data_IF_027469765741
#
_entry.id   IF_027469765741
#
_cell.length_a   1.000
_cell.length_b   1.000
_cell.length_c   1.000
_cell.angle_alpha   90.00
_cell.angle_beta   90.00
_cell.angle_gamma   90.00
#
_symmetry.space_group_name_H-M   'P 1'
#
loop_
_entity.id
_entity.type
_entity.pdbx_description
1 polymer ?
#
# COMPACT_ATOMS: atom_id res chain seq x y z
N UNK A 1 -4.68 15.48 -20.04
CA UNK A 1 -3.70 15.12 -21.36
C UNK A 1 -2.67 14.38 -20.75
N UNK A 2 -2.20 13.93 -21.98
CA UNK A 2 -0.83 13.17 -21.17
C UNK A 2 0.22 13.83 -20.65
N UNK A 3 0.72 13.56 -19.95
CA UNK A 3 2.21 14.78 -19.36
C UNK A 3 3.19 14.83 -20.76
N UNK A 4 3.76 12.93 -21.44
CA UNK A 4 4.47 13.20 -22.13
C UNK A 4 4.25 12.38 -23.26
N UNK A 5 4.37 12.68 -24.35
CA UNK A 5 4.81 12.34 -25.73
C UNK A 5 5.51 11.33 -25.80
N UNK A 6 5.68 10.24 -27.13
CA UNK A 6 6.85 9.48 -27.07
C UNK A 6 8.70 10.43 -27.43
N UNK A 7 7.82 11.93 -28.32
CA UNK A 7 9.07 12.30 -28.72
C UNK A 7 9.26 13.60 -27.53
N UNK A 8 8.43 13.76 -26.88
CA UNK A 8 9.03 14.20 -25.37
C UNK A 8 10.22 13.82 -24.62
N UNK A 9 9.85 11.94 -24.41
CA UNK A 9 10.74 11.27 -23.76
C UNK A 9 12.09 10.85 -24.70
N UNK A 10 12.26 10.53 -26.19
CA UNK A 10 13.51 10.71 -26.66
C UNK A 10 14.39 11.70 -26.43
N UNK A 11 13.27 13.19 -26.48
CA UNK A 11 13.92 14.49 -26.40
C UNK A 11 14.90 14.44 -25.16
N UNK A 12 14.01 14.47 -24.13
CA UNK A 12 14.81 14.48 -22.42
C UNK A 12 15.60 13.39 -22.42
N UNK A 13 15.63 12.27 -22.77
CA UNK A 13 16.41 11.35 -22.64
C UNK A 13 17.78 11.41 -23.16
N UNK A 14 17.87 12.20 -24.59
CA UNK A 14 19.20 12.85 -25.43
C UNK A 14 19.50 14.52 -24.23
N UNK A 15 18.88 15.16 -24.08
CA UNK A 15 18.91 16.67 -23.53
C UNK A 15 20.09 16.51 -21.90
N UNK A 16 19.02 15.25 -21.29
CA UNK A 16 19.36 15.21 -19.86
C UNK A 16 20.52 13.72 -19.53
N UNK A 17 20.93 13.28 -21.12
CA UNK A 17 22.39 12.28 -21.00
C UNK A 17 21.94 10.88 -20.48
N UNK A 18 20.84 10.37 -20.37
CA UNK A 18 19.92 9.63 -19.63
C UNK A 18 20.65 8.46 -20.48
N UNK A 19 21.32 7.35 -20.24
CA UNK A 19 21.82 6.04 -20.54
C UNK A 19 21.38 5.38 -20.25
N UNK A 20 20.26 5.16 -19.25
CA UNK A 20 19.66 3.80 -19.18
C UNK A 20 17.98 3.82 -18.47
N UNK A 21 17.23 3.32 -19.16
CA UNK A 21 16.12 3.78 -18.70
C UNK A 21 15.21 2.12 -18.11
N UNK A 22 15.06 2.06 -16.62
CA UNK A 22 14.38 1.04 -16.40
C UNK A 22 12.67 1.17 -16.58
N UNK A 23 12.12 -0.30 -16.89
CA UNK A 23 10.83 -0.65 -17.29
C UNK A 23 10.39 -1.12 -16.04
N UNK A 24 9.72 -0.38 -15.07
CA UNK A 24 9.03 -1.02 -14.04
C UNK A 24 7.63 -1.07 -13.94
N UNK A 25 7.25 -2.59 -13.22
CA UNK A 25 5.92 -3.37 -12.76
C UNK A 25 6.07 -3.71 -11.68
N UNK A 26 4.79 -4.44 -11.11
CA UNK A 26 4.47 -5.03 -9.67
C UNK A 26 4.14 -5.98 -9.86
N UNK A 27 4.47 -7.36 -9.19
CA UNK A 27 3.73 -8.46 -9.22
C UNK A 27 2.89 -8.83 -7.92
N UNK A 28 2.26 -9.57 -7.92
CA UNK A 28 0.63 -9.75 -7.04
C UNK A 28 1.31 -9.30 -5.93
N UNK A 29 2.23 -9.67 -5.39
CA UNK A 29 2.95 -9.66 -3.61
C UNK A 29 2.88 -8.14 -3.45
N UNK A 30 3.39 -7.38 -4.36
CA UNK A 30 3.41 -5.72 -3.88
C UNK A 30 4.84 -5.73 -4.63
N UNK A 31 5.94 -6.43 -4.98
CA UNK A 31 7.37 -6.11 -4.97
C UNK A 31 7.29 -5.62 -6.64
N UNK A 32 8.27 -4.68 -6.32
CA UNK A 32 8.46 -3.60 -7.70
C UNK A 32 9.96 -4.69 -8.42
N UNK A 33 9.24 -5.02 -9.76
CA UNK A 33 10.50 -5.79 -10.22
C UNK A 33 10.63 -4.50 -11.47
N UNK A 34 11.75 -4.83 -12.47
CA UNK A 34 12.11 -4.09 -13.84
C UNK A 34 12.69 -4.55 -14.65
N UNK A 35 12.99 -4.49 -15.74
CA UNK A 35 14.18 -4.49 -16.84
C UNK A 35 14.74 -3.17 -17.41
N UNK A 36 16.12 -3.59 -16.90
CA UNK A 36 16.52 -1.97 -17.67
C UNK A 36 17.10 -2.25 -18.77
N UNK A 37 16.95 -0.95 -19.39
CA UNK A 37 17.41 -1.01 -21.37
C UNK A 37 18.18 -0.07 -21.19
N UNK A 38 19.14 0.24 -22.24
CA UNK A 38 20.05 1.53 -22.14
C UNK A 38 19.26 2.37 -23.38
N UNK A 39 19.33 3.84 -23.37
CA UNK A 39 18.56 5.09 -24.09
C UNK A 39 18.68 4.41 -25.46
N UNK A 40 19.27 3.31 -26.40
CA UNK A 40 19.42 3.18 -27.67
C UNK A 40 18.02 1.62 -28.04
N UNK A 41 17.85 1.58 -27.01
CA UNK A 41 16.42 0.65 -27.00
C UNK A 41 15.03 0.83 -26.82
N UNK A 42 15.33 2.56 -26.48
CA UNK A 42 13.93 3.06 -25.78
C UNK A 42 12.84 3.24 -27.14
N UNK A 43 13.43 3.45 -28.41
CA UNK A 43 12.44 3.88 -29.15
C UNK A 43 11.07 1.79 -29.37
N UNK A 44 12.08 0.85 -29.09
CA UNK A 44 11.81 -0.73 -29.15
C UNK A 44 10.67 -0.38 -27.93
N UNK A 45 10.86 0.38 -26.54
CA UNK A 45 10.18 -0.15 -25.60
C UNK A 45 9.09 0.76 -25.55
N UNK A 46 9.43 1.95 -26.57
CA UNK A 46 8.06 3.10 -26.33
C UNK A 46 7.07 2.65 -27.37
N UNK A 47 7.45 1.60 -28.46
CA UNK A 47 6.58 1.01 -29.21
C UNK A 47 5.87 -0.48 -28.77
N UNK A 48 5.82 -0.74 -27.72
CA UNK A 48 5.27 -1.98 -26.94
C UNK A 48 5.94 -3.29 -27.10
N UNK A 49 7.64 -3.10 -27.85
CA UNK A 49 8.12 -4.48 -27.82
C UNK A 49 9.08 -4.59 -27.02
N UNK A 50 8.90 -4.31 -26.01
CA UNK A 50 9.83 -5.01 -25.18
C UNK A 50 9.36 -6.19 -24.44
N UNK A 51 9.83 -7.18 -24.75
CA UNK A 51 9.84 -8.35 -24.45
C UNK A 51 10.78 -8.52 -22.75
N UNK A 52 9.95 -9.61 -22.00
CA UNK A 52 10.09 -10.20 -20.93
C UNK A 52 9.78 -11.64 -20.54
N UNK A 53 10.47 -12.69 -19.86
CA UNK A 53 10.03 -14.18 -19.28
C UNK A 53 9.45 -14.06 -18.09
N UNK A 54 7.61 -14.33 -18.21
CA UNK A 54 7.07 -13.93 -16.63
C UNK A 54 7.04 -14.93 -15.67
N UNK A 55 7.66 -15.85 -16.23
CA UNK A 55 7.80 -17.48 -15.63
C UNK A 55 8.53 -17.41 -14.88
N UNK A 56 9.73 -16.88 -14.20
CA UNK A 56 10.19 -16.80 -13.18
C UNK A 56 9.89 -15.47 -11.89
N UNK A 57 8.93 -15.41 -12.47
CA UNK A 57 7.71 -14.03 -11.29
C UNK A 57 6.90 -15.18 -10.69
N UNK A 58 7.21 -15.05 -9.04
CA UNK A 58 6.21 -15.63 -8.50
C UNK A 58 4.67 -15.01 -8.83
N UNK A 59 3.42 -16.11 -9.07
CA UNK A 59 2.05 -15.55 -9.33
C UNK A 59 1.98 -15.04 -10.65
N UNK A 60 3.09 -14.98 -11.42
CA UNK A 60 2.75 -14.70 -12.91
C UNK A 60 2.76 -15.78 -13.71
N UNK A 61 3.05 -16.39 -14.59
CA UNK A 61 2.68 -17.34 -15.71
C UNK A 61 3.52 -18.49 -15.50
N UNK A 62 2.84 -19.84 -16.20
CA UNK A 62 3.62 -20.71 -16.45
C UNK A 62 4.44 -20.62 -17.80
N UNK A 63 5.53 -21.73 -17.82
CA UNK A 63 6.97 -21.94 -18.37
C UNK A 63 6.70 -21.46 -20.05
N UNK A 64 5.10 -22.82 -20.31
CA UNK A 64 4.43 -22.83 -21.92
C UNK A 64 4.35 -21.04 -21.83
N UNK A 65 3.65 -19.66 -21.12
CA UNK A 65 3.32 -18.96 -21.88
C UNK A 65 4.12 -17.82 -21.13
N UNK A 66 5.63 -17.94 -21.23
CA UNK A 66 6.37 -16.95 -20.34
C UNK A 66 6.47 -15.71 -21.49
N UNK A 67 6.33 -15.91 -22.55
CA UNK A 67 6.45 -14.22 -23.26
C UNK A 67 5.41 -13.53 -23.06
N UNK A 68 6.51 -12.34 -21.95
CA UNK A 68 5.57 -11.11 -21.82
C UNK A 68 5.86 -9.93 -22.29
N UNK A 69 5.13 -9.23 -22.24
CA UNK A 69 5.22 -7.69 -22.54
C UNK A 69 5.03 -6.70 -21.85
N UNK A 70 5.95 -5.33 -21.86
CA UNK A 70 5.72 -3.93 -21.22
C UNK A 70 5.43 -2.99 -21.75
N UNK A 71 4.70 -2.45 -21.48
CA UNK A 71 3.82 -1.09 -21.73
C UNK A 71 4.28 -0.08 -21.47
N UNK A 72 4.64 0.92 -21.83
CA UNK A 72 5.37 2.14 -21.06
C UNK A 72 4.33 2.63 -20.90
N UNK A 73 3.85 3.59 -19.90
CA UNK A 73 3.14 4.58 -19.17
C UNK A 73 3.65 5.51 -19.20
N UNK A 74 3.75 6.66 -20.06
CA UNK A 74 4.42 7.93 -20.44
C UNK A 74 4.24 8.90 -19.54
N UNK A 75 3.37 9.15 -18.92
CA UNK A 75 3.25 9.84 -17.67
C UNK A 75 3.87 9.48 -16.29
N UNK A 76 4.06 8.02 -16.79
CA UNK A 76 5.11 7.71 -14.85
C UNK A 76 6.94 8.12 -15.48
N UNK A 77 7.02 8.39 -16.44
CA UNK A 77 8.18 8.80 -16.80
C UNK A 77 8.91 9.68 -16.13
N UNK A 78 10.48 9.36 -15.57
CA UNK A 78 10.91 10.34 -14.24
C UNK A 78 12.92 9.73 -14.05
N UNK A 79 13.15 10.88 -13.94
CA UNK A 79 14.73 10.33 -13.74
C UNK A 79 14.60 10.33 -12.06
N UNK A 80 15.87 9.61 -11.67
CA UNK A 80 16.20 9.32 -10.55
C UNK A 80 17.22 9.86 -10.01
N UNK A 81 16.74 11.19 -8.85
CA UNK A 81 17.63 11.96 -8.34
C UNK A 81 19.19 11.17 -7.72
N UNK A 82 19.12 10.35 -7.24
CA UNK A 82 20.22 9.64 -6.31
C UNK A 82 20.86 9.16 -7.49
N UNK A 83 21.14 8.97 -8.64
CA UNK A 83 22.06 8.47 -9.71
C UNK A 83 23.29 9.40 -9.96
N UNK A 84 24.58 8.95 -10.56
CA UNK A 84 25.50 10.02 -11.29
C UNK A 84 24.94 11.07 -12.22
N UNK A 85 25.58 12.25 -12.02
CA UNK A 85 25.04 13.53 -13.03
C UNK A 85 25.63 13.24 -14.49
N UNK A 86 26.06 11.92 -14.87
CA UNK A 86 26.86 11.67 -16.10
C UNK A 86 26.20 10.22 -16.13
N UNK A 87 26.01 9.76 -17.03
CA UNK A 87 24.90 8.36 -17.69
C UNK A 87 24.06 8.42 -16.59
N UNK A 88 22.99 9.29 -16.23
CA UNK A 88 21.93 9.62 -15.76
C UNK A 88 20.88 8.09 -16.03
N UNK A 89 19.78 7.75 -14.64
CA UNK A 89 19.31 7.10 -14.94
C UNK A 89 17.57 6.95 -15.08
N UNK A 90 16.51 7.01 -15.40
CA UNK A 90 15.17 7.36 -15.66
C UNK A 90 14.38 5.60 -15.28
N UNK A 91 13.02 6.23 -14.84
CA UNK A 91 12.24 4.40 -14.95
C UNK A 91 10.89 5.34 -15.97
N UNK A 92 10.18 4.22 -16.42
CA UNK A 92 9.23 3.69 -16.99
C UNK A 92 8.50 2.71 -16.27
N UNK A 93 7.04 3.22 -15.43
CA UNK A 93 6.28 2.14 -14.90
C UNK A 93 5.40 1.86 -15.88
N UNK A 94 5.35 -0.05 -16.48
CA UNK A 94 4.93 -0.40 -17.21
C UNK A 94 3.19 -1.59 -17.17
N UNK A 95 2.58 -1.41 -18.05
CA UNK A 95 1.30 -2.25 -17.59
C UNK A 95 1.91 -3.57 -18.53
N UNK A 96 1.75 -5.35 -18.07
CA UNK A 96 1.76 -6.09 -18.63
C UNK A 96 0.86 -6.71 -19.47
N UNK A 97 1.36 -7.35 -20.50
CA UNK A 97 0.50 -7.74 -21.40
C UNK A 97 0.72 -8.93 -21.76
N UNK A 98 0.01 -9.95 -22.65
CA UNK A 98 0.43 -10.87 -22.91
C UNK A 98 0.91 -11.27 -24.64
N UNK A 99 1.16 -12.06 -25.25
CA UNK A 99 2.09 -12.51 -26.56
C UNK A 99 1.29 -12.03 -27.65
N UNK A 100 -0.76 -12.25 -27.40
CA UNK A 100 -1.54 -12.03 -28.15
C UNK A 100 -2.12 -10.43 -28.09
N UNK A 101 -1.29 -9.77 -27.63
CA UNK A 101 -1.58 -8.28 -27.03
C UNK A 101 -2.48 -8.20 -26.27
N UNK A 102 -3.40 -8.73 -25.47
CA UNK A 102 -4.10 -8.96 -24.13
C UNK A 102 -3.47 -8.09 -22.67
N UNK A 103 -4.34 -7.00 -21.61
CA UNK A 103 -3.63 -6.67 -20.71
C UNK A 103 -3.28 -8.05 -19.88
N UNK A 104 -2.86 -8.43 -19.09
CA UNK A 104 -2.53 -9.74 -18.13
C UNK A 104 -3.17 -9.46 -17.07
N UNK A 105 -4.20 -10.76 -16.83
CA UNK A 105 -5.20 -10.52 -15.98
C UNK A 105 -4.28 -10.94 -14.37
N UNK A 106 -3.32 -11.01 -14.38
CA UNK A 106 -2.10 -11.23 -13.15
C UNK A 106 -1.53 -10.02 -12.68
N UNK A 107 -1.50 -8.67 -13.36
CA UNK A 107 -1.19 -7.50 -13.60
C UNK A 107 -2.01 -6.77 -12.59
N UNK A 108 -1.63 -6.21 -10.79
CA UNK A 108 -2.26 -5.97 -9.66
C UNK A 108 -2.47 -4.01 -10.64
N UNK A 109 -1.90 -3.70 -11.14
CA UNK A 109 -2.05 -2.17 -11.68
C UNK A 109 -3.22 -2.36 -12.63
N UNK A 110 -3.12 -3.15 -13.65
CA UNK A 110 -4.51 -3.40 -14.54
C UNK A 110 -5.65 -3.71 -13.65
N UNK A 111 -5.63 -4.27 -12.86
CA UNK A 111 -6.94 -4.70 -11.65
C UNK A 111 -7.75 -3.17 -10.99
N UNK A 112 -6.46 -2.25 -10.86
CA UNK A 112 -6.56 -0.86 -10.38
C UNK A 112 -7.50 -0.13 -11.31
N UNK A 113 -6.79 0.03 -12.51
CA UNK A 113 -7.26 0.58 -13.54
C UNK A 113 -8.52 0.19 -14.09
N UNK A 114 -8.45 -1.12 -14.01
CA UNK A 114 -10.59 -1.43 -14.29
C UNK A 114 -11.59 -1.51 -13.50
N UNK A 115 -11.01 -0.99 -11.65
CA UNK A 115 -12.06 -0.27 -10.99
C UNK A 115 -12.06 0.92 -11.35
N UNK A 116 -10.80 1.91 -11.69
CA UNK A 116 -11.14 3.21 -12.01
C UNK A 116 -11.87 3.84 -12.86
N UNK A 117 -12.06 2.70 -14.43
CA UNK A 117 -12.54 2.78 -15.23
C UNK A 117 -14.18 2.57 -14.62
N UNK A 118 -15.10 1.15 -14.02
CA UNK A 118 -16.00 1.46 -13.93
C UNK A 118 -16.55 2.59 -12.97
N UNK A 119 -15.86 3.31 -11.89
CA UNK A 119 -15.85 4.35 -10.77
C UNK A 119 -16.13 6.06 -12.48
N UNK A 120 -15.43 6.09 -13.23
CA UNK A 120 -15.51 6.55 -14.27
C UNK A 120 -16.89 7.10 -14.79
N UNK A 121 -17.37 6.09 -15.34
CA UNK A 121 -18.36 5.20 -15.85
C UNK A 121 -19.82 6.05 -15.01
N UNK A 122 -19.57 5.73 -14.08
CA UNK A 122 -20.24 6.42 -12.77
C UNK A 122 -20.47 7.81 -12.47
N UNK A 123 -19.05 8.50 -13.31
CA UNK A 123 -18.85 9.92 -13.19
C UNK A 123 -18.17 10.14 -11.61
N UNK A 124 -17.32 9.21 -11.36
CA UNK A 124 -16.38 9.40 -10.08
C UNK A 124 -14.90 9.19 -10.23
N UNK A 125 -14.31 10.11 -9.46
CA UNK A 125 -12.76 10.05 -9.24
C UNK A 125 -12.54 9.67 -7.97
N UNK A 126 -11.86 8.52 -8.08
CA UNK A 126 -11.55 8.27 -6.63
C UNK A 126 -10.17 9.00 -6.23
N UNK A 127 -10.28 9.59 -5.23
CA UNK A 127 -8.90 10.15 -4.61
C UNK A 127 -8.24 9.42 -3.50
N UNK A 128 -6.86 9.50 -3.55
CA UNK A 128 -6.44 8.73 -2.43
C UNK A 128 -4.91 9.30 -1.27
N UNK A 129 -5.10 9.43 -0.50
CA UNK A 129 -3.80 9.72 0.31
C UNK A 129 -3.64 9.04 1.11
N UNK A 130 -2.18 8.20 1.31
CA UNK A 130 -1.49 7.41 1.84
C UNK A 130 -0.60 7.98 3.13
N UNK A 131 -0.42 7.14 4.42
CA UNK A 131 0.14 7.50 5.41
C UNK A 131 1.28 6.44 5.78
N UNK A 132 2.09 6.21 5.01
CA UNK A 132 3.32 5.08 4.99
C UNK A 132 4.16 4.76 5.88
N UNK A 133 4.10 4.59 6.97
CA UNK A 133 4.80 4.28 8.07
C UNK A 133 6.03 3.21 7.77
N UNK A 134 7.01 3.46 8.23
CA UNK A 134 8.57 2.81 8.46
C UNK A 134 9.77 2.55 9.32
N UNK A 135 10.63 1.54 9.38
CA UNK A 135 11.61 1.66 10.48
C UNK A 135 13.02 1.77 9.88
N UNK A 136 14.11 3.12 10.72
CA UNK A 136 14.95 2.83 10.27
C UNK A 136 15.96 2.19 10.97
N UNK A 137 16.73 1.16 10.14
CA UNK A 137 17.29 -0.11 11.17
C UNK A 137 19.16 0.48 11.16
N UNK A 138 19.89 -0.15 12.34
CA UNK A 138 21.13 -0.31 11.91
C UNK A 138 21.65 -1.67 11.05
N UNK A 139 22.46 -1.72 10.44
CA UNK A 139 23.24 -2.49 9.68
C UNK A 139 24.25 -3.42 10.61
N UNK A 140 24.56 -4.79 10.50
CA UNK A 140 25.46 -5.44 11.23
C UNK A 140 27.08 -5.29 10.79
N UNK A 141 28.15 -5.83 11.44
CA UNK A 141 29.39 -5.75 10.97
C UNK A 141 29.83 -6.31 9.70
N UNK A 142 28.86 -6.70 8.99
CA UNK A 142 28.61 -7.52 7.31
C UNK A 142 27.66 -7.21 6.32
N UNK A 143 27.12 -5.84 7.22
CA UNK A 143 26.32 -5.33 6.43
C UNK A 143 24.33 -6.03 5.85
N UNK A 144 24.28 -7.08 6.77
CA UNK A 144 23.31 -7.47 7.16
C UNK A 144 22.50 -6.87 7.76
N UNK A 145 21.02 -6.19 7.20
CA UNK A 145 19.66 -5.78 8.18
C UNK A 145 19.87 -6.63 9.59
N UNK A 146 19.40 -5.92 10.88
CA UNK A 146 19.00 -6.05 12.10
C UNK A 146 17.93 -5.10 12.42
N UNK A 147 17.03 -5.54 13.59
CA UNK A 147 16.46 -4.92 13.90
C UNK A 147 17.08 -3.97 15.44
N UNK A 148 18.38 -3.34 15.33
CA UNK A 148 19.07 -2.48 16.35
C UNK A 148 18.56 -1.25 15.75
N UNK A 149 18.50 -0.14 16.97
CA UNK A 149 18.48 1.10 16.68
C UNK A 149 19.35 1.58 18.50
N UNK A 150 19.74 2.70 18.13
CA UNK A 150 20.38 3.76 19.24
C UNK A 150 19.51 4.77 19.40
N UNK A 151 18.76 4.96 18.90
CA UNK A 151 17.72 6.11 19.66
C UNK A 151 16.47 5.34 20.71
N UNK A 152 16.45 6.60 21.35
CA UNK A 152 15.27 6.59 22.35
C UNK A 152 14.34 7.53 21.78
N UNK A 153 13.95 7.51 20.57
CA UNK A 153 13.17 8.71 20.20
C UNK A 153 11.31 8.10 20.20
N UNK A 154 10.86 8.88 20.58
CA UNK A 154 9.38 8.63 20.39
C UNK A 154 8.68 10.26 19.48
N UNK A 155 7.10 9.48 19.84
CA UNK A 155 6.17 10.55 18.78
C UNK A 155 6.81 12.14 19.14
N UNK A 156 7.30 12.61 17.86
CA UNK A 156 7.16 14.01 17.35
C UNK A 156 8.48 14.53 17.87
N UNK A 157 9.18 13.61 18.47
CA UNK A 157 10.45 13.75 18.66
C UNK A 157 11.46 14.30 17.75
N UNK A 158 12.40 15.41 18.39
CA UNK A 158 13.45 15.92 17.48
C UNK A 158 14.34 15.74 17.70
N UNK A 159 15.74 16.21 17.05
CA UNK A 159 17.05 15.74 17.12
C UNK A 159 17.25 16.60 18.62
N UNK A 160 18.56 15.98 18.87
CA UNK A 160 19.67 15.15 19.32
C UNK A 160 18.71 13.73 19.64
N UNK A 161 17.43 13.52 19.52
CA UNK A 161 17.40 12.24 20.74
C UNK A 161 16.35 11.47 18.65
N UNK A 162 16.14 12.16 17.94
CA UNK A 162 15.86 11.61 16.50
C UNK A 162 17.24 11.17 15.75
N UNK A 163 17.93 10.48 15.96
CA UNK A 163 18.54 9.80 15.35
C UNK A 163 18.55 9.80 13.74
N UNK A 164 17.61 9.57 13.10
CA UNK A 164 16.87 9.57 11.59
C UNK A 164 16.64 10.80 11.18
N UNK A 165 16.42 11.76 12.01
CA UNK A 165 16.18 13.17 11.05
C UNK A 165 16.67 13.54 9.83
N UNK A 166 18.21 12.88 9.83
CA UNK A 166 18.81 13.58 8.54
C UNK A 166 18.43 12.81 7.54
N UNK A 167 18.59 11.19 7.70
CA UNK A 167 18.04 10.56 6.70
C UNK A 167 16.88 10.91 6.28
N UNK A 168 16.19 11.09 7.38
CA UNK A 168 14.57 11.74 6.74
C UNK A 168 14.13 12.69 6.31
N UNK A 169 15.33 13.78 6.29
CA UNK A 169 15.39 14.95 5.89
C UNK A 169 15.66 14.88 4.59
N UNK A 170 17.10 14.16 3.85
CA UNK A 170 17.10 13.87 2.65
C UNK A 170 16.09 12.68 1.46
N UNK A 171 15.61 12.07 2.67
CA UNK A 171 14.58 11.34 1.74
C UNK A 171 13.74 12.52 1.71
N UNK A 172 13.01 13.10 2.08
CA UNK A 172 12.43 14.22 1.73
C UNK A 172 12.32 15.33 0.61
N UNK A 173 13.62 15.54 0.66
CA UNK A 173 14.06 16.26 -0.20
C UNK A 173 14.35 15.48 -1.77
N UNK A 174 14.78 14.38 -1.72
CA UNK A 174 14.53 13.82 -2.61
C UNK A 174 13.36 13.41 -3.60
N UNK A 175 12.40 13.04 -2.45
CA UNK A 175 10.46 12.94 -2.91
C UNK A 175 10.25 14.30 -3.42
N UNK A 176 10.69 15.13 -3.43
CA UNK A 176 10.39 16.33 -3.69
C UNK A 176 10.94 16.43 -5.10
N UNK A 177 12.31 16.32 -5.14
CA UNK A 177 12.77 16.13 -6.54
C UNK A 177 12.03 15.22 -7.85
N UNK A 178 11.44 14.48 -7.11
CA UNK A 178 10.54 13.42 -7.94
C UNK A 178 9.10 13.83 -8.33
N UNK A 179 8.89 14.98 -7.96
CA UNK A 179 7.68 15.88 -8.30
C UNK A 179 6.64 15.11 -6.83
N UNK A 180 7.43 14.75 -5.68
CA UNK A 180 5.95 14.42 -4.45
C UNK A 180 6.19 15.91 -4.06
N UNK A 181 4.71 16.43 -3.58
CA UNK A 181 4.52 17.35 -2.50
C UNK A 181 4.21 16.75 -1.32
N UNK A 182 5.00 16.92 -0.77
CA UNK A 182 5.30 16.71 0.99
C UNK A 182 4.70 17.24 1.90
N UNK A 183 3.75 16.81 2.23
CA UNK A 183 2.99 17.28 3.30
C UNK A 183 3.29 17.65 4.82
N UNK A 184 3.93 16.40 5.38
CA UNK A 184 4.45 16.39 6.84
C UNK A 184 5.49 15.23 6.88
N UNK A 185 6.81 14.85 7.81
CA UNK A 185 7.53 13.77 7.62
C UNK A 185 7.90 13.94 9.50
N UNK A 186 7.48 13.33 10.19
CA UNK A 186 8.22 13.17 11.86
C UNK A 186 8.23 11.97 12.14
N UNK A 187 8.54 11.73 13.55
CA UNK A 187 9.23 10.45 14.32
C UNK A 187 8.09 9.77 14.62
N UNK A 188 7.97 8.70 14.53
CA UNK A 188 6.72 7.93 15.16
C UNK A 188 6.50 7.46 16.45
N UNK A 189 5.72 6.93 16.96
CA UNK A 189 5.78 6.08 18.55
C UNK A 189 6.57 5.56 18.98
N UNK A 190 7.06 4.45 18.51
CA UNK A 190 8.49 3.66 18.53
C UNK A 190 9.70 4.03 18.21
N UNK A 191 10.40 3.80 19.08
CA UNK A 191 12.19 3.92 18.51
C UNK A 191 11.92 3.18 16.97
N UNK A 192 12.67 4.31 16.40
CA UNK A 192 13.48 4.12 14.73
C UNK A 192 11.72 4.23 14.01
N UNK A 193 10.94 4.47 14.21
CA UNK A 193 9.64 4.62 13.25
C UNK A 193 9.79 6.18 12.67
N UNK A 194 9.37 6.15 11.21
CA UNK A 194 9.10 6.83 10.73
C UNK A 194 8.27 7.76 10.12
N UNK A 195 7.63 8.45 9.79
CA UNK A 195 6.41 8.46 8.35
C UNK A 195 7.25 9.62 7.97
N UNK A 196 6.66 9.59 6.88
CA UNK A 196 6.69 11.20 5.09
C UNK A 196 5.21 10.95 4.79
N UNK A 197 4.20 11.91 4.51
CA UNK A 197 3.10 12.11 3.96
C UNK A 197 3.32 13.14 2.66
N UNK A 198 2.47 12.15 1.64
CA UNK A 198 2.33 13.36 0.56
C UNK A 198 1.09 13.45 -0.05
N UNK A 199 1.07 14.68 -0.57
CA UNK A 199 -0.49 15.32 -0.55
C UNK A 199 -1.49 13.59 -1.68
N UNK A 200 -2.43 13.62 -1.44
CA UNK A 200 -3.37 12.79 -2.11
C UNK A 200 -3.41 12.89 -3.52
N UNK A 201 -3.61 12.14 -4.53
CA UNK A 201 -3.99 11.96 -5.72
C UNK A 201 -5.18 11.41 -5.89
N UNK A 202 -5.25 11.50 -7.70
CA UNK A 202 -6.21 10.24 -8.48
C UNK A 202 -4.90 9.24 -7.81
N UNK A 203 -6.00 7.88 -7.73
CA UNK A 203 -5.72 6.62 -6.86
C UNK A 203 -4.82 6.09 -7.98
N UNK A 204 -4.16 5.39 -9.08
CA UNK A 204 -3.50 4.77 -9.99
C UNK A 204 -2.32 5.43 -9.95
N UNK A 205 -2.15 6.88 -9.59
CA UNK A 205 -0.98 7.88 -9.36
C UNK A 205 -0.14 7.57 -7.95
N UNK A 206 -1.56 8.11 -6.94
CA UNK A 206 -1.17 7.59 -5.67
C UNK A 206 -0.27 5.68 -5.57
N UNK A 207 -1.05 4.82 -6.09
CA UNK A 207 -0.44 3.70 -6.10
C UNK A 207 1.28 3.17 -6.75
N UNK A 208 1.35 4.25 -7.52
CA UNK A 208 2.53 4.61 -8.67
C UNK A 208 3.82 5.13 -7.71
N UNK A 209 2.86 6.11 -6.66
CA UNK A 209 3.84 6.64 -5.87
C UNK A 209 4.19 5.75 -4.35
N UNK A 210 3.14 5.45 -4.10
CA UNK A 210 3.92 4.34 -3.15
C UNK A 210 5.23 3.77 -3.40
N UNK A 211 4.51 2.58 -4.58
CA UNK A 211 5.99 1.84 -5.34
C UNK A 211 7.58 2.67 -5.13
N UNK A 212 7.03 3.64 -5.56
CA UNK A 212 8.39 4.96 -5.97
C UNK A 212 8.58 5.54 -4.56
N UNK A 213 7.47 5.55 -3.62
CA UNK A 213 8.17 6.22 -2.54
C UNK A 213 8.94 4.89 -1.63
N UNK A 214 8.52 4.18 -1.63
CA UNK A 214 9.38 2.84 -1.01
C UNK A 214 10.62 2.26 -1.48
N UNK A 215 11.08 2.82 -2.67
CA UNK A 215 12.21 2.57 -3.57
C UNK A 215 13.25 3.66 -3.24
N UNK A 216 12.26 5.01 -2.95
CA UNK A 216 13.56 6.32 -2.83
C UNK A 216 13.54 5.89 -1.23
N UNK A 217 13.34 5.83 -0.26
CA UNK A 217 13.25 5.58 1.94
C UNK A 217 14.39 4.95 1.18
N UNK A 218 14.04 3.35 0.94
CA UNK A 218 15.11 2.29 1.16
C UNK A 218 16.94 2.48 0.20
N UNK A 219 16.64 3.28 -0.75
CA UNK A 219 17.67 3.74 -1.68
C UNK A 219 18.30 5.03 -0.67
N UNK A 220 18.08 5.77 0.09
CA UNK A 220 18.32 7.05 0.80
C UNK A 220 18.94 6.12 2.06
N UNK A 221 17.88 5.83 2.89
CA UNK A 221 18.31 4.83 3.91
C UNK A 221 19.84 4.22 3.71
N UNK A 222 20.17 3.73 3.05
CA UNK A 222 21.32 2.56 2.25
C UNK A 222 22.78 3.78 2.01
N UNK A 223 22.26 4.42 1.66
CA UNK A 223 22.94 5.90 1.45
C UNK A 223 23.77 6.50 3.26
N UNK A 224 22.87 6.48 4.11
CA UNK A 224 23.09 7.02 5.25
C UNK A 224 23.88 5.94 6.45
N UNK A 225 23.65 4.51 5.48
CA UNK A 225 24.43 3.23 6.28
C UNK A 225 22.97 2.79 7.31
N UNK A 226 22.23 2.78 6.44
CA UNK A 226 20.74 2.42 7.31
C UNK A 226 20.10 1.22 6.39
N UNK A 227 19.09 0.59 6.94
CA UNK A 227 17.94 -0.13 6.39
C UNK A 227 16.66 0.41 6.83
N UNK A 228 16.18 0.89 5.74
CA UNK A 228 14.62 1.19 6.15
C UNK A 228 13.86 -0.42 6.18
N UNK A 229 13.20 -0.54 6.67
CA UNK A 229 11.98 -1.76 6.71
C UNK A 229 11.01 -1.43 6.94
N UNK A 230 9.92 -1.70 5.77
CA UNK A 230 8.57 -1.93 6.03
C UNK A 230 7.95 -2.82 6.60
N UNK A 231 8.30 -3.69 7.12
CA UNK A 231 7.87 -4.96 7.80
C UNK A 231 6.59 -4.49 8.90
N UNK A 232 5.34 -5.18 8.90
CA UNK A 232 4.68 -4.54 9.53
C UNK A 232 4.41 -4.58 11.55
N UNK A 233 5.13 -5.28 11.84
CA UNK A 233 5.82 -5.59 13.05
C UNK A 233 7.76 -6.08 13.26
N UNK A 234 8.06 -5.48 13.38
CA UNK A 234 9.64 -5.62 13.44
C UNK A 234 10.17 -5.70 14.49
N UNK A 235 9.26 -5.13 15.79
CA UNK A 235 10.05 -5.69 16.81
C UNK A 235 8.98 -5.65 17.70
N UNK A 236 8.99 -7.48 18.92
CA UNK A 236 7.78 -7.10 19.88
C UNK A 236 7.75 -5.94 21.06
N UNK A 237 6.78 -5.80 21.88
CA UNK A 237 6.91 -4.35 22.98
C UNK A 237 6.57 -2.96 22.28
N UNK A 238 6.80 -2.96 20.97
CA UNK A 238 6.35 -1.52 20.23
C UNK A 238 5.15 -1.45 19.10
N UNK A 239 5.06 -0.17 18.89
CA UNK A 239 3.92 -0.27 18.16
C UNK A 239 4.66 -0.61 16.42
N UNK A 240 3.93 -1.16 15.18
CA UNK A 240 4.03 -1.26 13.89
C UNK A 240 3.92 -0.76 13.40
N UNK A 241 4.17 -0.65 12.16
CA UNK A 241 3.82 0.26 10.73
C UNK A 241 2.88 0.03 10.47
N UNK A 242 2.03 1.37 9.98
CA UNK A 242 0.54 0.76 9.28
C UNK A 242 1.07 1.63 7.90
N UNK A 243 -0.08 1.50 6.94
CA UNK A 243 -0.38 2.08 5.98
C UNK A 243 -1.44 2.72 5.84
N UNK A 244 -2.06 3.80 5.98
CA UNK A 244 -3.77 4.18 6.26
C UNK A 244 -4.42 4.65 5.08
N UNK A 245 -4.98 4.64 4.53
CA UNK A 245 -5.49 5.25 3.34
C UNK A 245 -6.48 5.91 3.49
N UNK A 246 -6.20 7.18 3.02
CA UNK A 246 -7.55 8.63 3.46
C UNK A 246 -8.09 8.32 2.02
N UNK A 247 -9.36 8.46 2.12
CA UNK A 247 -10.10 8.37 0.65
C UNK A 247 -11.25 8.94 0.85
N UNK A 248 -11.18 9.76 -0.77
CA UNK A 248 -12.50 10.23 -1.26
C UNK A 248 -12.87 10.29 -2.07
N UNK A 249 -14.10 10.41 -3.01
CA UNK A 249 -14.93 10.09 -4.50
C UNK A 249 -15.04 11.62 -4.48
N UNK A 250 -14.94 12.44 -6.16
CA UNK A 250 -15.04 13.70 -6.49
C UNK A 250 -16.30 13.32 -7.75
N UNK A 251 -16.94 14.13 -8.07
CA UNK A 251 -18.04 13.99 -9.21
C UNK A 251 -18.08 15.61 -9.74
N UNK A 252 -17.61 15.76 -10.78
CA UNK A 252 -17.39 16.98 -11.64
C UNK A 252 -16.91 18.24 -10.75
N UNK A 253 -15.52 17.21 -10.34
CA UNK A 253 -15.12 18.18 -9.47
C UNK A 253 -14.66 18.95 -8.22
N UNK A 254 -15.86 17.98 -7.88
CA UNK A 254 -16.87 18.75 -5.99
C UNK A 254 -16.28 17.07 -5.21
N UNK A 255 -16.54 17.41 -4.24
CA UNK A 255 -16.11 16.41 -3.17
C UNK A 255 -17.25 15.95 -2.87
N UNK A 256 -17.94 14.54 -3.05
CA UNK A 256 -18.82 14.20 -3.01
C UNK A 256 -19.28 13.49 -1.68
N UNK A 257 -18.22 13.35 -0.53
CA UNK A 257 -18.35 13.01 0.60
C UNK A 257 -18.82 14.05 1.72
N UNK A 258 -19.12 15.20 1.14
CA UNK A 258 -18.87 16.69 2.43
C UNK A 258 -20.48 16.70 1.87
N UNK A 259 -21.18 17.12 3.34
CA UNK A 259 -22.15 17.17 3.77
C UNK A 259 -22.26 18.13 4.70
N UNK A 260 -22.45 19.82 3.98
CA UNK A 260 -22.26 20.80 5.72
C UNK A 260 -23.68 20.63 6.49
N UNK A 261 -24.71 19.80 6.34
CA UNK A 261 -26.09 19.66 7.10
C UNK A 261 -26.07 18.44 7.86
N UNK A 262 -25.03 17.77 7.44
CA UNK A 262 -25.32 16.50 8.18
C UNK A 262 -24.20 16.32 9.92
N UNK A 263 -24.92 16.17 10.78
CA UNK A 263 -23.58 15.95 12.05
C UNK A 263 -22.46 16.36 12.36
N UNK A 264 -21.65 15.02 11.39
CA UNK A 264 -20.33 14.67 11.32
C UNK A 264 -20.22 15.18 9.96
N UNK A 265 -20.71 15.80 8.80
CA UNK A 265 -20.51 16.37 7.72
C UNK A 265 -20.08 15.40 6.41
N UNK A 266 -20.90 14.10 6.80
CA UNK A 266 -20.91 13.01 5.58
C UNK A 266 -22.29 13.08 4.87
N UNK A 267 -22.46 13.13 3.50
CA UNK A 267 -22.88 12.58 2.30
C UNK A 267 -23.26 11.65 2.90
N UNK A 268 -24.64 11.06 2.56
CA UNK A 268 -25.41 9.77 2.35
C UNK A 268 -24.07 9.04 1.23
N UNK A 269 -23.36 9.14 0.37
CA UNK A 269 -22.47 8.15 -0.29
C UNK A 269 -21.41 8.17 0.57
N UNK A 270 -20.89 9.22 1.31
CA UNK A 270 -19.74 8.65 2.00
C UNK A 270 -20.59 7.59 3.00
N UNK A 271 -21.17 7.63 4.02
CA UNK A 271 -21.59 6.36 4.42
C UNK A 271 -22.01 5.25 3.86
N UNK A 272 -22.55 5.32 2.89
CA UNK A 272 -22.53 3.96 1.72
C UNK A 272 -21.40 3.39 1.46
N UNK A 273 -20.05 4.32 1.42
CA UNK A 273 -19.07 3.88 0.96
C UNK A 273 -18.62 3.65 2.09
N UNK A 274 -18.85 3.55 3.50
CA UNK A 274 -18.26 3.22 4.85
C UNK A 274 -18.51 1.50 5.04
N UNK A 275 -20.31 1.92 4.63
CA UNK A 275 -21.03 0.15 5.08
C UNK A 275 -19.97 -0.63 3.80
N UNK A 276 -20.10 -0.62 2.58
CA UNK A 276 -19.53 -1.50 1.71
C UNK A 276 -18.04 -1.80 2.19
N UNK A 277 -17.29 -1.19 2.14
CA UNK A 277 -15.66 -1.41 2.63
C UNK A 277 -15.95 -2.31 4.25
N UNK A 278 -17.19 -1.73 5.30
CA UNK A 278 -17.08 -2.41 6.61
C UNK A 278 -17.60 -3.80 6.20
N UNK A 279 -18.15 -4.43 5.12
CA UNK A 279 -19.34 -5.82 4.72
C UNK A 279 -17.96 -6.31 4.26
N UNK A 280 -17.20 -5.89 3.28
CA UNK A 280 -16.27 -6.99 2.78
C UNK A 280 -14.52 -6.88 3.37
N UNK A 281 -15.01 -6.08 4.67
CA UNK A 281 -13.50 -6.04 5.19
C UNK A 281 -12.56 -7.24 5.71
N UNK A 282 -13.35 -8.63 5.79
CA UNK A 282 -12.96 -9.62 6.68
C UNK A 282 -12.19 -10.57 5.17
N UNK A 283 -12.77 -10.63 4.24
CA UNK A 283 -12.15 -10.78 2.81
C UNK A 283 -11.29 -9.89 2.48
N UNK A 284 -11.09 -8.38 2.38
CA UNK A 284 -10.09 -7.65 2.01
C UNK A 284 -8.93 -8.15 2.57
N UNK A 285 -8.94 -8.28 4.62
CA UNK A 285 -7.73 -8.66 4.90
C UNK A 285 -7.00 -9.22 4.57
N UNK A 286 -6.30 -10.34 4.11
CA UNK A 286 -5.61 -11.02 3.56
C UNK A 286 -4.77 -10.19 2.32
N UNK A 287 -5.02 -9.29 1.87
CA UNK A 287 -4.86 -8.20 0.97
C UNK A 287 -3.92 -6.87 1.63
N UNK A 288 -5.49 -6.51 2.60
CA UNK A 288 -4.48 -4.99 3.11
C UNK A 288 -3.45 -5.43 3.90
N UNK A 289 -2.97 -6.62 4.69
CA UNK A 289 -2.33 -7.44 5.53
C UNK A 289 -1.89 -8.43 5.22
N UNK A 290 -1.26 -8.70 4.41
CA UNK A 290 -0.68 -9.87 3.27
C UNK A 290 -0.14 -10.79 4.11
N UNK A 291 0.99 -10.73 5.29
CA UNK A 291 2.10 -11.80 5.73
C UNK A 291 2.10 -12.30 7.10
N UNK A 292 2.49 -13.45 7.54
CA UNK A 292 2.24 -14.01 9.01
C UNK A 292 2.71 -12.54 10.03
N UNK A 293 3.16 -11.61 9.75
CA UNK A 293 3.91 -10.59 10.37
C UNK A 293 2.42 -9.51 10.41
N UNK A 294 2.19 -9.19 9.57
CA UNK A 294 0.66 -8.62 10.06
C UNK A 294 -0.19 -8.71 10.98
N UNK A 295 -0.41 -9.83 11.07
CA UNK A 295 -1.18 -9.73 12.32
C UNK A 295 -0.97 -9.70 13.70
N UNK A 296 0.62 -9.48 13.43
CA UNK A 296 1.56 -9.39 14.91
C UNK A 296 1.41 -7.81 15.63
N UNK A 297 0.51 -7.10 14.51
CA UNK A 297 0.00 -5.91 14.55
C UNK A 297 -1.06 -5.60 15.52
N UNK A 298 -2.04 -6.92 14.86
CA UNK A 298 -3.63 -7.21 15.48
C UNK A 298 -3.55 -7.12 16.98
N UNK A 299 -3.13 -6.69 18.00
CA UNK A 299 -3.37 -7.05 19.52
C UNK A 299 -3.59 -5.91 20.42
N UNK A 300 -4.26 -6.06 21.58
CA UNK A 300 -4.64 -4.69 21.84
C UNK A 300 -3.76 -4.28 22.83
N UNK A 301 -3.97 -3.06 22.61
CA UNK A 301 -2.74 -1.89 23.59
C UNK A 301 -1.81 -1.13 22.80
N UNK A 302 -2.29 -1.72 21.42
CA UNK A 302 -1.23 -0.81 20.09
C UNK A 302 -2.41 -0.52 19.20
N UNK A 303 -1.97 0.67 18.84
CA UNK A 303 -2.69 1.58 17.88
C UNK A 303 -3.25 1.01 16.34
N UNK A 304 -3.60 -0.37 15.73
CA UNK A 304 -3.60 -1.32 15.24
C UNK A 304 -4.82 -1.67 14.85
N UNK A 305 -6.11 -0.84 14.31
CA UNK A 305 -7.65 -1.67 14.75
C UNK A 305 -7.41 -3.08 14.36
N UNK A 306 -8.73 -3.80 15.34
CA UNK A 306 -8.78 -4.90 15.51
C UNK A 306 -10.21 -5.19 15.59
N UNK A 307 -11.21 -4.32 15.39
CA UNK A 307 -12.78 -4.67 15.06
C UNK A 307 -12.94 -3.57 14.15
N UNK A 308 -14.20 -4.15 13.53
CA UNK A 308 -14.58 -3.65 12.44
C UNK A 308 -15.70 -2.79 12.88
N UNK A 309 -15.19 -1.49 12.97
CA UNK A 309 -16.01 -0.37 13.46
C UNK A 309 -15.66 0.87 12.71
N UNK A 310 -16.24 2.08 13.06
CA UNK A 310 -15.67 3.40 12.18
C UNK A 310 -16.64 4.63 13.77
N UNK A 311 -15.74 5.84 13.27
CA UNK A 311 -15.56 6.35 14.19
C UNK A 311 -15.05 7.99 13.53
N UNK A 312 -15.73 9.14 14.23
CA UNK A 312 -15.44 9.91 14.18
C UNK A 312 -14.53 11.25 15.32
N UNK A 313 -14.80 10.23 16.34
CA UNK A 313 -14.66 10.85 17.76
C UNK A 313 -13.36 10.03 18.55
N UNK A 314 -13.02 8.82 17.81
CA UNK A 314 -11.51 8.03 18.50
C UNK A 314 -10.82 7.60 17.38
N UNK A 315 -9.51 6.78 17.74
CA UNK A 315 -8.57 6.30 16.79
C UNK A 315 -8.50 5.24 17.32
N UNK A 316 -9.01 4.26 17.42
CA UNK A 316 -9.38 2.90 17.49
C UNK A 316 -9.96 2.32 16.58
N UNK A 317 -10.85 2.49 15.86
CA UNK A 317 -11.55 2.00 15.12
C UNK A 317 -10.96 1.62 13.80
N UNK A 318 -11.96 0.87 12.93
CA UNK A 318 -11.10 0.50 11.43
C UNK A 318 -10.89 1.50 10.27
N UNK A 319 -11.87 2.32 10.23
CA UNK A 319 -12.60 3.17 9.42
C UNK A 319 -12.14 4.59 10.39
N UNK A 320 -11.92 5.70 10.42
CA UNK A 320 -11.69 6.90 10.99
C UNK A 320 -12.30 8.26 10.15
N UNK A 321 -13.10 8.86 10.33
CA UNK A 321 -13.22 10.11 9.99
C UNK A 321 -12.63 11.62 10.36
N UNK A 322 -11.90 11.53 9.96
CA UNK A 322 -10.61 13.44 9.86
C UNK A 322 -11.74 14.29 10.18
N UNK A 323 -11.15 15.20 10.97
CA UNK A 323 -12.07 16.99 11.44
C UNK A 323 -11.98 17.71 9.83
N UNK A 324 -11.35 16.68 9.22
CA UNK A 324 -11.37 18.55 7.68
C UNK A 324 -12.80 18.22 7.12
N UNK A 325 -13.50 19.29 6.54
CA UNK A 325 -14.52 19.28 6.13
C UNK A 325 -14.42 19.96 4.59
N UNK A 326 -15.43 20.34 3.72
CA UNK A 326 -15.31 20.34 2.39
C UNK A 326 -14.48 19.48 2.03
N UNK A 327 -13.45 20.01 0.71
CA UNK A 327 -12.53 19.44 -0.16
C UNK A 327 -11.97 18.46 0.63
N UNK A 328 -11.70 18.75 2.09
CA UNK A 328 -10.45 18.08 3.17
C UNK A 328 -11.48 17.10 3.14
N UNK A 329 -12.54 16.47 3.27
CA UNK A 329 -13.67 15.65 3.72
C UNK A 329 -13.02 14.22 3.12
N UNK A 330 -13.16 12.87 4.22
CA UNK A 330 -12.19 11.58 3.72
C UNK A 330 -12.75 10.86 4.88
N UNK A 331 -12.36 9.48 4.56
CA UNK A 331 -12.20 8.23 5.07
C UNK A 331 -11.48 7.55 5.02
N UNK A 332 -10.81 7.53 6.25
CA UNK A 332 -9.39 6.94 6.52
C UNK A 332 -9.54 5.30 7.02
N UNK A 333 -9.09 4.49 6.22
CA UNK A 333 -9.14 3.02 6.43
C UNK A 333 -7.45 2.85 7.19
N UNK A 334 -7.60 2.00 8.54
CA UNK A 334 -6.68 2.01 9.14
C UNK A 334 -5.52 0.51 9.69
N UNK A 335 -6.70 -0.22 8.85
CA UNK A 335 -5.73 -1.83 9.17
C UNK A 335 -4.60 -2.05 7.99
N UNK A 336 -4.98 -1.56 6.48
CA UNK A 336 -3.65 -1.58 5.95
C UNK A 336 -2.41 -1.54 6.60
N UNK A 337 -1.33 -2.02 6.07
CA UNK A 337 0.34 -2.12 6.52
C UNK A 337 1.10 -2.33 5.41
N UNK A 338 2.32 -1.55 5.14
CA UNK A 338 2.94 -1.48 4.58
C UNK A 338 3.50 -2.45 3.78
N UNK A 339 3.38 -3.90 3.61
CA UNK A 339 3.70 -4.50 3.27
C UNK A 339 2.70 -5.46 1.78
N UNK A 340 1.83 -4.62 2.05
CA UNK A 340 0.25 -4.69 1.20
C UNK A 340 0.79 -3.88 0.11
N UNK A 341 -0.13 -4.93 -0.76
CA UNK A 341 0.10 -4.29 -2.61
C UNK A 341 -0.89 -3.09 -2.79
N UNK A 342 0.02 -1.70 -2.94
CA UNK A 342 -1.12 -0.98 -2.92
C UNK A 342 -1.91 -0.77 -4.09
N UNK A 343 -1.60 -1.44 -5.54
CA UNK A 343 -2.47 -1.49 -6.69
C UNK A 343 -3.31 -2.47 -5.82
N UNK A 344 -3.94 -3.03 -5.61
CA UNK A 344 -4.86 -4.29 -4.89
C UNK A 344 -5.72 -3.78 -3.93
N UNK A 345 -4.88 -3.16 -2.97
CA UNK A 345 -5.74 -2.48 -1.46
C UNK A 345 -6.86 -1.52 -2.37
N UNK A 346 -5.97 -0.38 -3.20
CA UNK A 346 -6.98 0.28 -3.63
C UNK A 346 -7.91 0.03 -4.83
N UNK A 347 -7.43 -0.86 -5.60
CA UNK A 347 -8.41 -1.66 -6.33
C UNK A 347 -9.56 -2.41 -5.09
N UNK A 348 -9.61 -2.93 -4.33
CA UNK A 348 -10.64 -3.56 -3.44
C UNK A 348 -11.19 -2.48 -2.69
N UNK A 349 -10.63 -1.43 -2.26
CA UNK A 349 -11.54 -0.23 -1.58
C UNK A 349 -12.39 0.50 -2.41
N UNK A 350 -11.98 0.53 -3.55
CA UNK A 350 -12.61 1.49 -4.80
C UNK A 350 -14.15 0.44 -4.74
N UNK A 351 -13.88 -0.70 -4.98
CA UNK A 351 -14.77 -1.41 -5.42
C UNK A 351 -16.10 -1.74 -3.99
N UNK A 352 -15.23 -2.01 -3.06
CA UNK A 352 -16.06 -1.98 -2.17
C UNK A 352 -17.06 -0.72 -1.77
N UNK A 353 -16.44 0.38 -2.03
CA UNK A 353 -16.82 1.33 -1.70
C UNK A 353 -18.35 1.50 -2.29
N UNK A 354 -17.71 1.46 -3.85
CA UNK A 354 -18.88 1.60 -4.95
C UNK A 354 -19.85 0.26 -4.72
N UNK A 355 -19.76 -0.50 -4.35
CA UNK A 355 -20.92 -1.58 -3.94
C UNK A 355 -21.88 -0.92 -2.97
N UNK A 356 -20.66 -0.50 -1.91
CA UNK A 356 -21.68 -0.20 -0.96
C UNK A 356 -23.01 1.52 -0.99
N UNK A 357 -22.49 2.29 -2.17
CA UNK A 357 -22.92 2.76 -2.98
C UNK A 357 -24.41 2.69 -3.59
N UNK A 358 -23.80 1.85 -4.62
CA UNK A 358 -24.82 1.25 -5.60
C UNK A 358 -25.99 0.29 -4.92
N UNK A 359 -25.33 -0.48 -3.59
CA UNK A 359 -26.04 -1.54 -2.84
C UNK A 359 -27.03 -0.52 -1.65
N UNK A 360 -26.60 1.16 -1.48
CA UNK A 360 -27.35 1.56 -0.52
C UNK A 360 -26.84 0.92 0.90
N UNK A 361 -25.61 0.51 1.55
CA UNK A 361 -24.87 -0.48 2.13
C UNK A 361 -24.99 0.90 3.59
N UNK A 362 -25.93 0.77 4.48
CA UNK A 362 -25.70 1.50 5.88
C UNK A 362 -24.61 0.97 6.84
N UNK A 363 -23.40 1.60 7.27
CA UNK A 363 -22.57 1.20 8.21
C UNK A 363 -23.50 0.83 9.69
N UNK A 364 -22.83 0.31 10.55
CA UNK A 364 -23.26 0.24 11.86
C UNK A 364 -23.10 1.39 12.52
N UNK A 365 -24.07 1.61 13.77
CA UNK A 365 -23.43 2.35 14.38
C UNK A 365 -22.17 3.23 14.80
N UNK A 366 -22.09 4.92 14.49
CA UNK A 366 -20.72 4.93 15.23
C UNK A 366 -20.40 4.43 16.39
N UNK A 367 -18.84 4.39 16.57
CA UNK A 367 -18.31 3.71 17.91
C UNK A 367 -17.90 4.66 18.60
N UNK A 368 -18.83 5.73 19.59
CA UNK A 368 -17.90 6.64 20.35
C UNK A 368 -17.03 6.04 21.41
N UNK A 369 -17.35 5.28 22.19
CA UNK A 369 -16.61 4.39 22.93
C UNK A 369 -14.89 3.92 22.53
N UNK A 370 -13.95 3.26 23.47
CA UNK A 370 -13.09 3.36 23.01
C UNK A 370 -13.22 1.12 23.08
N UNK A 371 -13.18 0.80 22.14
CA UNK A 371 -13.37 -0.42 21.57
C UNK A 371 -12.77 -1.61 22.84
N UNK A 372 -11.26 -1.18 23.38
CA UNK A 372 -10.94 -1.60 24.09
C UNK A 372 -11.55 -1.74 25.56
N UNK A 373 -12.42 -1.10 25.45
CA UNK A 373 -12.75 -0.89 26.79
C UNK A 373 -14.21 -1.60 27.32
N UNK A 374 -14.45 -2.02 25.84
CA UNK A 374 -16.29 -3.02 25.54
C UNK A 374 -15.82 -4.14 26.19
N UNK A 375 -16.72 -4.36 27.12
CA UNK A 375 -16.85 -6.20 27.24
C UNK A 375 -17.02 -7.15 26.04
N UNK A 376 -16.70 -8.06 26.20
CA UNK A 376 -17.07 -9.26 25.14
C UNK A 376 -19.13 -9.12 24.75
N UNK A 377 -19.60 -9.13 25.38
CA UNK A 377 -20.98 -9.17 25.75
C UNK A 377 -21.49 -8.07 25.34
N UNK A 378 -20.76 -6.33 25.53
CA UNK A 378 -20.98 -5.42 24.83
C UNK A 378 -20.69 -5.03 23.35
N UNK A 379 -19.61 -5.69 23.20
CA UNK A 379 -19.36 -6.33 21.56
C UNK A 379 -20.15 -7.04 20.19
N UNK A 380 -20.46 -8.49 21.62
CA UNK A 380 -21.53 -9.34 20.64
C UNK A 380 -23.39 -8.59 20.77
N UNK A 381 -23.48 -7.76 22.21
CA UNK A 381 -25.00 -6.77 21.67
C UNK A 381 -24.53 -6.02 20.94
N UNK A 382 -23.38 -5.32 19.98
CA UNK A 382 -23.71 -4.23 19.33
C UNK A 382 -23.11 -4.51 18.23
N UNK A 383 -22.67 -5.95 17.87
CA UNK A 383 -22.96 -6.81 16.87
C UNK A 383 -21.11 -6.25 16.02
N UNK A 384 -20.42 -6.33 16.93
CA UNK A 384 -18.97 -5.59 16.39
C UNK A 384 -18.30 -7.12 16.06
N UNK A 385 -17.58 -6.75 14.84
CA UNK A 385 -17.22 -8.42 14.84
C UNK A 385 -15.57 -8.33 14.37
N UNK A 386 -14.29 -8.84 14.33
CA UNK A 386 -13.17 -8.61 14.42
C UNK A 386 -12.65 -8.93 13.64
N UNK A 387 -11.37 -8.67 13.25
CA UNK A 387 -10.84 -8.31 11.86
C UNK A 387 -10.24 -10.46 11.72
N UNK A 388 -9.64 -10.67 10.76
CA UNK A 388 -9.00 -12.12 10.87
C UNK A 388 -7.73 -11.97 12.22
N UNK A 389 -7.49 -13.20 12.89
CA UNK A 389 -6.69 -13.05 13.63
C UNK A 389 -5.28 -13.50 13.56
N UNK A 390 -5.28 -14.26 12.26
CA UNK A 390 -4.28 -14.75 11.48
C UNK A 390 -4.22 -14.94 10.47
N UNK A 391 -3.02 -15.06 9.43
CA UNK A 391 -3.27 -15.27 8.14
C UNK A 391 -4.07 -16.60 7.40
N UNK A 392 -4.39 -17.22 8.09
CA UNK A 392 -4.86 -18.81 7.75
C UNK A 392 -6.74 -17.94 8.02
N UNK A 393 -7.42 -17.72 8.95
CA UNK A 393 -8.57 -17.08 9.13
C UNK A 393 -8.43 -16.33 7.75
N UNK A 394 -7.76 -15.07 7.63
CA UNK A 394 -8.08 -14.02 6.25
C UNK A 394 -8.09 -15.13 5.52
N UNK A 395 -6.89 -15.86 4.63
CA UNK A 395 -7.17 -16.87 3.78
C UNK A 395 -8.62 -17.44 3.88
N UNK A 396 -9.29 -17.92 4.68
CA UNK A 396 -10.75 -18.75 4.93
C UNK A 396 -11.49 -17.56 4.58
N UNK A 397 -11.59 -16.51 4.99
CA UNK A 397 -12.45 -15.30 4.70
C UNK A 397 -12.28 -14.86 3.42
N UNK A 398 -11.50 -15.17 2.42
CA UNK A 398 -11.16 -14.30 1.45
C UNK A 398 -12.10 -15.47 0.41
N UNK A 399 -11.86 -17.17 0.67
CA UNK A 399 -12.38 -17.72 0.29
C UNK A 399 -13.98 -17.92 0.11
N UNK A 400 -14.66 -17.24 1.15
CA UNK A 400 -15.33 -16.73 1.44
C UNK A 400 -16.44 -16.10 0.66
N UNK A 401 -15.92 -14.65 0.25
CA UNK A 401 -15.82 -13.57 -0.42
C UNK A 401 -15.89 -13.55 -1.80
N UNK A 402 -17.54 -14.34 -2.77
CA UNK A 402 -17.46 -14.15 -4.44
C UNK A 402 -16.95 -12.81 -4.62
N UNK A 403 -17.37 -11.57 -3.91
CA UNK A 403 -16.82 -10.39 -4.28
C UNK A 403 -15.88 -10.37 -4.34
N UNK A 404 -14.91 -10.59 -3.58
CA UNK A 404 -13.54 -10.04 -3.70
C UNK A 404 -12.80 -10.78 -5.02
N UNK A 405 -13.42 -11.98 -5.11
CA UNK A 405 -12.79 -13.04 -6.22
C UNK A 405 -12.87 -12.59 -7.50
N UNK A 406 -14.13 -11.81 -7.83
CA UNK A 406 -14.62 -10.87 -9.01
C UNK A 406 -13.65 -9.72 -9.24
N UNK A 407 -13.17 -8.86 -8.50
CA UNK A 407 -12.51 -7.62 -8.20
C UNK A 407 -11.30 -8.93 -9.16
N UNK A 408 -10.70 -8.98 -8.29
CA UNK A 408 -9.24 -9.99 -7.83
C UNK A 408 -8.98 -10.42 -9.71
N UNK A 409 -10.42 -11.14 -10.22
CA UNK A 409 -10.18 -12.45 -11.19
C UNK A 409 -9.12 -13.18 -10.74
N UNK A 410 -9.68 -14.32 -11.81
CA UNK A 410 -9.33 -15.47 -11.50
C UNK A 410 -7.81 -16.07 -11.40
N UNK A 411 -7.16 -15.16 -11.69
CA UNK A 411 -5.90 -15.75 -11.82
C UNK A 411 -4.93 -15.22 -10.60
N UNK A 412 -5.68 -13.29 -10.13
CA UNK A 412 -4.99 -13.33 -9.07
C UNK A 412 -5.36 -13.75 -7.43
N UNK A 413 -6.20 -14.29 -7.84
CA UNK A 413 -7.36 -15.08 -6.42
C UNK A 413 -6.49 -16.37 -6.21
N UNK A 414 -6.37 -17.46 -7.24
CA UNK A 414 -6.06 -18.79 -7.57
C UNK A 414 -4.31 -18.53 -6.63
N UNK A 415 -3.50 -17.54 -7.20
CA UNK A 415 -2.35 -17.67 -7.17
C UNK A 415 -1.48 -17.13 -5.89
N UNK A 416 -2.64 -16.11 -5.32
CA UNK A 416 -2.69 -15.43 -4.22
C UNK A 416 -2.67 -16.58 -2.77
N UNK A 417 -4.56 -17.29 -3.43
CA UNK A 417 -4.81 -18.09 -1.90
C UNK A 417 -3.39 -19.30 -1.80
N UNK A 418 -2.83 -19.98 -2.54
CA UNK A 418 -1.87 -20.60 -3.26
C UNK A 418 -0.79 -20.50 -2.58
N UNK A 419 -0.38 -19.13 -3.00
CA UNK A 419 1.10 -18.62 -2.05
C UNK A 419 0.78 -18.70 -0.25
N UNK A 420 -0.65 -17.77 -0.32
CA UNK A 420 -0.47 -17.39 1.27
C UNK A 420 -0.86 -18.74 2.15
N UNK A 421 -1.07 -19.65 1.41
CA UNK A 421 -1.39 -20.89 2.48
C UNK A 421 0.01 -21.65 2.31
N UNK A 422 1.03 -21.98 1.67
CA UNK A 422 2.42 -21.95 1.75
C UNK A 422 2.83 -21.16 2.80
N UNK A 423 2.73 -20.12 2.59
CA UNK A 423 3.20 -18.83 3.77
C UNK A 423 3.12 -19.18 5.21
N UNK A 424 1.83 -19.96 5.41
CA UNK A 424 1.27 -19.77 6.42
C UNK A 424 1.41 -21.60 6.84
N UNK A 425 1.72 -22.29 6.33
CA UNK A 425 1.95 -23.60 6.26
C UNK A 425 3.71 -23.83 6.77
N UNK A 426 4.23 -22.87 6.14
CA UNK A 426 5.90 -23.18 6.45
C UNK A 426 6.14 -21.95 7.98
N UNK A 427 5.24 -21.13 8.40
CA UNK A 427 5.35 -20.32 9.28
C UNK A 427 4.98 -21.32 10.74
N UNK A 428 3.75 -22.08 10.30
CA UNK A 428 3.24 -22.68 11.51
C UNK A 428 3.86 -24.22 11.51
N UNK A 429 4.58 -24.19 11.17
CA UNK A 429 5.55 -25.20 10.93
C UNK A 429 7.27 -25.06 11.51
N UNK A 430 7.33 -23.95 11.73
CA UNK A 430 9.09 -23.03 12.27
C UNK A 430 8.49 -23.27 14.12
N UNK A 431 9.52 -24.03 14.70
CA UNK A 431 10.09 -23.42 15.87
C UNK A 431 10.55 -22.73 16.17
N UNK A 432 9.90 -21.28 16.92
CA UNK A 432 10.62 -20.19 17.26
C UNK A 432 11.30 -20.01 18.89
N UNK A 433 12.31 -19.10 18.84
CA UNK A 433 12.99 -18.96 19.89
C UNK A 433 11.94 -19.04 21.13
N UNK A 434 10.87 -18.11 20.85
CA UNK A 434 10.18 -18.10 21.98
C UNK A 434 9.36 -19.31 22.79
N UNK A 435 9.06 -20.46 21.80
CA UNK A 435 8.84 -21.76 22.12
C UNK A 435 9.84 -22.40 23.12
N UNK A 436 11.45 -22.16 22.34
CA UNK A 436 12.13 -22.84 22.98
C UNK A 436 12.75 -22.40 24.57
N UNK A 437 12.51 -20.71 24.24
CA UNK A 437 12.77 -20.53 25.52
C UNK A 437 11.74 -20.69 26.74
N UNK A 438 10.47 -20.41 26.35
CA UNK A 438 9.50 -20.93 27.70
C UNK A 438 9.56 -22.87 27.72
N UNK A 439 9.52 -23.72 26.57
CA UNK A 439 9.13 -24.96 26.92
C UNK A 439 10.46 -26.01 27.32
N UNK A 440 11.84 -25.53 26.36
CA UNK A 440 12.75 -26.79 26.78
C UNK A 440 13.05 -27.08 27.52
N UNK A 441 13.24 -26.19 28.80
CA UNK A 441 13.13 -26.84 30.50
C UNK A 441 12.36 -27.24 30.98
N UNK A 442 11.02 -27.17 30.68
CA UNK A 442 10.01 -27.38 31.13
C UNK A 442 9.30 -28.72 30.98
N UNK A 443 9.66 -29.41 30.14
CA UNK A 443 9.06 -30.47 29.20
C UNK A 443 10.41 -31.42 28.55
#
# INVERSE_FOLDING_TARGET
MAKYSKNDIIRIVDEEDIEFIRLQFTDIFGTLKNVAITASQLEKALDNKCMFDGSSIEGFVRIEESDMYLHPDLDTFMIFPWRPQQGKVARIICDVYMADGTPFDGDPRYILKKQIEKAKQMGYIFNVGPECEFFLFHLDENGQPTTISHERAGYFDLGPNDLGENARRDMVLTLEDMDFEIEASHHEVAPAQHEIDFKYEEALHTADNIMTFKLAIKTIAKRHGLFASFMPKPKHGVSGSGMHINMSLSKDGVNIFDNEEDKLGLSEEAYYFIGGIMKHMKGMTVITNPIVNSYKRFVPGYEAPIYITWSATNRSPLIRIPAARGEGRRVELRNPDPSANPYLVLALCLAAGIDGIKNKIQPDAELRENVFELTEQDKNRLGIESLPADLHEAVECLKSDDFIREILGEHIYDKYIEAKEAEWNDYRAAVTQWEIDEYLYKF
#
